data_IF_633589981285
#
_entry.id   IF_633589981285
#
_cell.length_a   1.000
_cell.length_b   1.000
_cell.length_c   1.000
_cell.angle_alpha   90.00
_cell.angle_beta   90.00
_cell.angle_gamma   90.00
#
_symmetry.space_group_name_H-M   'P 1'
#
loop_
_entity.id
_entity.type
_entity.pdbx_description
1 polymer ?
#
# COMPACT_ATOMS: atom_id res chain seq x y z
N UNK A 1 8.05 -2.93 -11.66
CA UNK A 1 9.65 -3.11 -12.02
C UNK A 1 10.46 -2.44 -12.00
N UNK A 2 11.59 -2.42 -11.76
CA UNK A 2 12.73 -1.77 -12.72
C UNK A 2 13.17 -2.58 -13.82
N UNK A 3 13.79 -1.81 -15.09
CA UNK A 3 14.73 -2.23 -16.05
C UNK A 3 15.85 -3.40 -15.28
N UNK A 4 16.58 -4.48 -16.58
CA UNK A 4 17.29 -5.29 -16.18
C UNK A 4 18.79 -4.20 -15.99
N UNK A 5 18.65 -3.53 -15.69
CA UNK A 5 19.70 -2.30 -16.19
C UNK A 5 19.92 -1.33 -14.33
N UNK A 6 18.79 -1.58 -13.58
CA UNK A 6 18.80 -0.41 -12.87
C UNK A 6 18.63 -1.35 -11.38
N UNK A 7 19.62 -1.27 -9.93
CA UNK A 7 19.15 -2.17 -9.22
C UNK A 7 18.86 -1.63 -8.31
N UNK A 8 17.80 -1.60 -7.60
CA UNK A 8 17.05 -1.14 -6.41
C UNK A 8 17.16 -1.10 -5.32
N UNK A 9 18.08 -0.93 -4.25
CA UNK A 9 17.60 -0.73 -2.98
C UNK A 9 16.67 -0.59 -2.05
N UNK A 10 15.76 -1.40 -2.26
CA UNK A 10 14.51 -1.47 -1.80
C UNK A 10 14.42 -1.29 0.11
N UNK A 11 13.75 -0.23 0.01
CA UNK A 11 13.56 -0.30 1.85
C UNK A 11 11.85 0.10 2.12
N UNK A 12 10.90 -0.03 1.14
CA UNK A 12 9.78 -0.06 1.10
C UNK A 12 9.33 -0.33 -0.26
N UNK A 13 8.21 -1.47 -0.15
CA UNK A 13 7.94 -2.06 -1.85
C UNK A 13 6.31 -1.85 -1.62
N UNK A 14 6.37 -1.33 -2.90
CA UNK A 14 4.76 -0.22 -2.79
C UNK A 14 4.05 -0.99 -3.99
N UNK A 15 2.97 -1.28 -3.65
CA UNK A 15 1.66 -2.25 -4.55
C UNK A 15 0.46 -0.95 -4.63
N UNK A 16 -0.46 -1.40 -5.65
CA UNK A 16 -1.66 -0.86 -5.67
C UNK A 16 -2.51 -1.96 -5.92
N UNK A 17 -3.88 -2.21 -5.08
CA UNK A 17 -4.65 -2.81 -5.29
C UNK A 17 -6.03 -2.33 -6.42
N UNK A 18 -6.60 -3.18 -7.10
CA UNK A 18 -7.76 -2.48 -8.26
C UNK A 18 -8.93 -2.84 -7.53
N UNK A 19 -9.34 -1.84 -6.95
CA UNK A 19 -10.84 -1.98 -6.14
C UNK A 19 -11.88 -2.93 -6.98
N UNK A 20 -11.92 -2.54 -8.52
CA UNK A 20 -12.61 -2.82 -9.08
C UNK A 20 -12.76 -4.49 -9.14
N UNK A 21 -11.54 -5.15 -9.05
CA UNK A 21 -11.49 -6.67 -8.74
C UNK A 21 -11.47 -7.50 -7.04
N UNK A 22 -11.70 -5.92 -6.52
CA UNK A 22 -12.31 -7.08 -5.06
C UNK A 22 -14.03 -7.72 -4.97
N UNK A 23 -13.77 -8.67 -4.34
CA UNK A 23 -15.06 -9.19 -3.45
C UNK A 23 -16.13 -8.57 -3.04
N UNK A 24 -16.95 -8.18 -2.88
CA UNK A 24 -17.94 -7.73 -2.08
C UNK A 24 -17.50 -7.66 -0.29
N UNK A 25 -17.51 -6.22 0.14
CA UNK A 25 -17.06 -6.55 1.61
C UNK A 25 -15.68 -6.67 1.58
N UNK A 26 -14.77 -6.34 0.66
CA UNK A 26 -13.01 -6.58 0.27
C UNK A 26 -12.75 -4.98 0.15
N UNK A 27 -11.56 -4.32 0.96
CA UNK A 27 -11.26 -3.11 0.83
C UNK A 27 -9.37 -2.82 1.16
N UNK A 28 -9.05 -2.35 0.67
CA UNK A 28 -7.38 -1.60 0.88
C UNK A 28 -7.68 -2.19 2.51
N UNK A 29 -8.29 -1.20 3.33
CA UNK A 29 -8.16 -1.47 4.83
C UNK A 29 -8.51 -2.32 5.34
N UNK A 30 -9.08 -3.21 5.05
CA UNK A 30 -9.69 -4.73 5.21
C UNK A 30 -8.15 -5.32 4.78
N UNK A 31 -7.75 -5.75 3.43
CA UNK A 31 -6.13 -5.96 3.63
C UNK A 31 -5.53 -6.22 4.56
N UNK A 32 -5.46 -4.45 4.61
CA UNK A 32 -4.16 -4.10 5.79
C UNK A 32 -4.48 -5.06 7.23
N UNK A 33 -5.89 -4.55 7.44
CA UNK A 33 -6.54 -5.18 8.94
C UNK A 33 -5.94 -6.94 8.85
N UNK A 34 -6.48 -7.72 7.65
CA UNK A 34 -6.34 -9.15 7.51
C UNK A 34 -4.83 -9.27 7.82
N UNK A 35 -3.55 -8.79 7.10
CA UNK A 35 -2.13 -9.04 6.70
C UNK A 35 -1.63 -8.49 8.37
N UNK A 36 -1.82 -7.67 9.38
CA UNK A 36 -1.49 -6.78 10.42
C UNK A 36 -1.48 -7.62 11.36
N UNK A 37 -2.87 -8.94 11.63
CA UNK A 37 -3.61 -9.44 12.30
C UNK A 37 -2.57 -10.57 12.26
N UNK A 38 -2.24 -10.76 11.38
CA UNK A 38 -1.12 -12.07 11.20
C UNK A 38 0.14 -12.03 11.22
N UNK A 39 0.75 -10.49 12.18
CA UNK A 39 2.44 -10.18 11.78
C UNK A 39 2.75 -9.72 10.37
N UNK A 40 1.77 -9.37 10.00
CA UNK A 40 2.64 -8.72 8.75
C UNK A 40 2.69 -7.39 8.61
N UNK A 41 4.16 -6.85 8.71
CA UNK A 41 4.04 -4.91 8.58
C UNK A 41 4.04 -4.48 7.27
N UNK A 42 2.34 -4.10 6.95
CA UNK A 42 1.80 -3.69 6.17
C UNK A 42 1.36 -1.75 6.30
N UNK A 43 1.49 -1.28 5.42
CA UNK A 43 0.76 0.06 5.86
C UNK A 43 -0.10 0.58 4.36
N UNK A 44 -0.78 1.38 4.64
CA UNK A 44 -1.46 2.21 3.64
C UNK A 44 -0.30 3.14 2.51
N UNK A 45 1.11 3.59 2.90
CA UNK A 45 2.36 3.99 2.26
C UNK A 45 2.08 5.66 3.02
N UNK A 46 2.86 6.32 2.39
CA UNK A 46 2.73 7.84 2.48
C UNK A 46 1.86 8.65 2.04
N UNK A 47 1.79 9.89 2.95
CA UNK A 47 0.70 10.69 2.37
C UNK A 47 0.50 10.93 0.97
N UNK A 48 -0.62 10.48 0.47
CA UNK A 48 -0.42 10.99 -0.92
C UNK A 48 -0.93 12.27 -1.10
N UNK A 49 -2.05 13.00 -0.74
CA UNK A 49 -2.43 13.82 -0.24
C UNK A 49 -2.17 15.20 0.63
N UNK A 50 -1.00 15.63 0.41
CA UNK A 50 -0.23 16.22 1.73
C UNK A 50 -0.69 17.68 1.92
N UNK A 51 -1.41 17.91 0.57
CA UNK A 51 -1.97 19.58 0.56
C UNK A 51 -3.59 19.44 1.07
N UNK A 52 -3.48 18.22 1.81
CA UNK A 52 -4.82 18.17 2.88
C UNK A 52 -4.59 18.28 4.23
N UNK A 53 -3.12 18.30 4.69
CA UNK A 53 -2.71 18.84 5.68
C UNK A 53 -2.59 20.02 6.33
N UNK A 54 -3.72 20.04 7.94
CA UNK A 54 -3.31 21.22 8.70
C UNK A 54 -2.68 22.64 8.06
N UNK A 55 -1.13 22.17 7.89
CA UNK A 55 -0.31 23.15 7.94
C UNK A 55 -0.61 23.70 5.85
N UNK A 56 -1.30 23.16 5.39
CA UNK A 56 -1.23 23.87 4.28
C UNK A 56 -3.14 24.36 4.35
N UNK A 57 -3.92 23.53 4.62
CA UNK A 57 -5.44 23.95 4.45
C UNK A 57 -5.46 25.46 4.97
N UNK A 58 -5.01 25.60 6.49
CA UNK A 58 -5.04 26.91 7.37
C UNK A 58 -4.18 27.74 6.45
N UNK A 59 -3.44 27.73 5.73
CA UNK A 59 -3.00 28.93 5.04
C UNK A 59 -3.06 29.16 3.68
N UNK A 60 -4.28 28.44 2.89
CA UNK A 60 -5.03 28.71 2.08
C UNK A 60 -4.17 27.88 1.19
N UNK A 61 -3.44 27.33 1.12
CA UNK A 61 -2.01 26.84 0.10
C UNK A 61 -2.72 25.15 -0.68
N UNK A 62 -4.00 24.82 -0.23
CA UNK A 62 -4.65 23.63 -0.92
C UNK A 62 -5.21 24.33 -2.90
N UNK A 63 -4.83 22.77 -3.28
CA UNK A 63 -5.59 23.14 -4.64
C UNK A 63 -7.56 23.64 -4.57
N UNK A 64 -7.70 24.29 -5.35
CA UNK A 64 -9.04 24.52 -5.67
C UNK A 64 -10.01 23.42 -5.70
N UNK A 65 -9.44 22.16 -6.12
CA UNK A 65 -9.85 21.07 -6.43
C UNK A 65 -8.79 19.65 -6.10
N UNK A 66 -9.87 18.98 -6.06
CA UNK A 66 -8.98 17.44 -4.92
C UNK A 66 -7.99 16.91 -6.04
N UNK A 67 -7.26 16.45 -6.17
CA UNK A 67 -6.34 16.02 -7.17
C UNK A 67 -6.57 14.35 -7.33
N UNK A 68 -7.11 14.29 -8.55
CA UNK A 68 -7.50 12.79 -8.99
C UNK A 68 -6.98 11.50 -8.74
N UNK A 69 -5.82 11.83 -9.21
CA UNK A 69 -4.78 10.73 -9.29
C UNK A 69 -4.00 10.60 -7.60
N UNK A 70 -3.49 12.12 -7.06
CA UNK A 70 -3.14 11.51 -6.14
C UNK A 70 -4.26 11.24 -4.46
N UNK A 71 -5.60 11.38 -5.11
CA UNK A 71 -6.37 10.42 -4.01
C UNK A 71 -6.58 9.35 -4.54
N UNK A 72 -6.57 8.69 -5.94
CA UNK A 72 -6.71 7.30 -6.21
C UNK A 72 -5.45 6.75 -5.29
N UNK A 73 -4.14 7.06 -5.72
CA UNK A 73 -3.03 6.31 -5.11
C UNK A 73 -3.26 6.52 -3.48
N UNK A 74 -3.57 7.29 -3.17
CA UNK A 74 -3.88 6.97 -1.53
C UNK A 74 -5.35 6.24 -1.50
N UNK A 75 -6.00 6.19 -1.99
CA UNK A 75 -7.21 4.79 -1.79
C UNK A 75 -6.36 3.35 -1.83
N UNK A 76 -5.37 3.20 -2.57
CA UNK A 76 -5.00 1.71 -3.47
C UNK A 76 -3.94 1.76 -2.78
N UNK A 77 -2.94 2.25 -2.48
CA UNK A 77 -1.81 2.00 -1.97
C UNK A 77 -1.66 1.12 -1.16
N UNK A 78 -0.90 0.19 -1.06
CA UNK A 78 0.05 -0.91 0.21
C UNK A 78 1.55 -0.89 0.07
N UNK A 79 1.83 -0.84 1.24
CA UNK A 79 3.62 -0.52 1.26
C UNK A 79 4.08 -1.63 2.69
N UNK A 80 5.03 -2.31 2.03
CA UNK A 80 5.25 -3.37 2.43
C UNK A 80 6.70 -2.92 3.22
N UNK A 81 7.14 -3.48 4.47
CA UNK A 81 8.78 -2.86 4.51
C UNK A 81 9.47 -4.07 3.90
N UNK A 82 10.52 -3.57 3.56
CA UNK A 82 12.03 -4.57 3.29
C UNK A 82 13.00 -3.90 3.82
N UNK A 83 13.47 -5.16 4.81
CA UNK A 83 14.45 -5.01 5.82
C UNK A 83 15.59 -5.94 5.37
N UNK A 84 16.77 -6.01 5.88
CA UNK A 84 17.85 -6.96 5.39
C UNK A 84 17.94 -7.84 6.41
N UNK A 85 17.45 -7.88 7.56
CA UNK A 85 17.55 -8.75 8.57
C UNK A 85 16.48 -9.97 8.03
N UNK A 86 15.31 -9.61 7.34
CA UNK A 86 14.58 -10.39 6.83
C UNK A 86 15.38 -11.80 6.54
N UNK A 87 14.61 -12.69 6.92
CA UNK A 87 15.47 -14.23 6.35
C UNK A 87 14.59 -14.66 5.27
N UNK A 88 14.87 -15.64 4.67
CA UNK A 88 14.62 -16.46 3.45
C UNK A 88 12.87 -17.11 3.83
N UNK A 89 12.77 -17.62 4.78
CA UNK A 89 11.66 -18.07 5.36
C UNK A 89 10.71 -17.23 5.92
N UNK A 90 11.25 -15.73 6.51
CA UNK A 90 9.88 -15.04 6.99
C UNK A 90 9.30 -14.15 5.59
N UNK A 91 10.41 -14.61 4.32
CA UNK A 91 9.93 -13.88 2.88
C UNK A 91 8.18 -14.88 2.38
N UNK A 92 9.14 -16.08 2.90
CA UNK A 92 7.98 -17.11 2.30
C UNK A 92 6.74 -17.60 2.80
N UNK A 93 6.85 -16.82 4.33
CA UNK A 93 5.83 -16.64 5.11
C UNK A 93 5.06 -15.40 4.51
N UNK A 94 5.32 -14.31 4.72
CA UNK A 94 5.36 -13.15 4.10
C UNK A 94 4.15 -13.43 2.66
N UNK A 95 4.92 -13.99 1.78
CA UNK A 95 4.27 -14.31 0.57
C UNK A 95 2.93 -14.86 0.88
N UNK A 96 3.26 -16.22 1.16
CA UNK A 96 1.85 -17.08 1.31
C UNK A 96 1.08 -16.28 2.48
N UNK A 97 1.23 -15.84 2.89
CA UNK A 97 -0.04 -14.88 3.70
C UNK A 97 -0.72 -13.73 2.91
N UNK A 98 0.09 -12.84 2.29
CA UNK A 98 0.03 -12.37 1.01
C UNK A 98 -1.23 -12.79 -0.02
N UNK A 99 -0.67 -14.03 -0.51
CA UNK A 99 -1.10 -14.68 -1.50
C UNK A 99 -2.67 -15.41 -1.09
N UNK A 100 -2.61 -15.87 0.29
CA UNK A 100 -3.86 -16.24 0.58
C UNK A 100 -5.14 -15.35 0.80
N UNK A 101 -4.53 -13.85 1.54
CA UNK A 101 -5.37 -12.92 1.82
C UNK A 101 -5.98 -12.41 -0.05
N UNK A 102 -4.91 -12.08 -0.79
CA UNK A 102 -5.32 -11.85 -2.19
C UNK A 102 -6.53 -12.47 -2.75
N UNK A 103 -6.05 -14.06 -2.20
CA UNK A 103 -7.21 -15.31 -3.22
C UNK A 103 -8.63 -14.75 -2.54
N UNK A 104 -8.85 -14.60 -1.39
CA UNK A 104 -9.71 -14.66 -0.47
C UNK A 104 -10.42 -13.44 -0.93
N UNK A 105 -9.85 -12.05 -0.92
CA UNK A 105 -10.27 -10.75 -1.34
C UNK A 105 -11.00 -10.70 -2.82
N UNK A 106 -10.06 -11.39 -3.75
CA UNK A 106 -10.15 -11.00 -5.36
C UNK A 106 -11.83 -12.00 -6.15
N UNK A 107 -12.26 -11.86 -6.73
CA UNK A 107 -12.97 -11.92 -8.01
C UNK A 107 -12.48 -13.56 -8.55
#
# INVERSE_FOLDING_TARGET
LPKDNIKCAWYKFYVYIRPELLKEGWTRDRIIDNLSNQGIPIFSGSCSEIYLESCFTKNGLTPKKRLPVAKRLGETSLMFLVHPTLSESDMFYILEKIYDCIKKASC
#
